data_IF_958307456797
#
_entry.id   IF_958307456797
#
_cell.length_a   1.000
_cell.length_b   1.000
_cell.length_c   1.000
_cell.angle_alpha   90.00
_cell.angle_beta   90.00
_cell.angle_gamma   90.00
#
_symmetry.space_group_name_H-M   'P 1'
#
loop_
_entity.id
_entity.type
_entity.pdbx_description
1 polymer ?
#
# COMPACT_ATOMS: atom_id res chain seq x y z
N UNK A 1 43.20 32.09 -23.81
CA UNK A 1 42.68 31.57 -23.09
C UNK A 1 41.13 31.97 -23.01
N UNK A 2 40.29 31.71 -23.07
CA UNK A 2 39.59 29.75 -23.18
C UNK A 2 38.26 29.61 -24.51
N UNK A 3 38.59 28.14 -24.95
CA UNK A 3 37.59 27.78 -25.49
C UNK A 3 36.74 27.38 -24.15
N UNK A 4 35.66 27.13 -25.02
CA UNK A 4 34.64 26.75 -24.74
C UNK A 4 34.67 25.13 -25.28
N UNK A 5 34.31 24.62 -24.53
CA UNK A 5 33.81 22.71 -24.53
C UNK A 5 33.06 22.16 -23.44
N UNK A 6 32.19 21.77 -24.05
CA UNK A 6 31.24 20.75 -22.84
C UNK A 6 29.71 20.29 -23.05
N UNK A 7 29.56 19.43 -24.90
CA UNK A 7 28.59 18.99 -24.89
C UNK A 7 29.02 17.29 -24.95
N UNK A 8 28.67 16.51 -24.01
CA UNK A 8 28.43 14.92 -24.17
C UNK A 8 26.99 14.42 -24.52
N UNK A 9 26.40 14.04 -25.42
CA UNK A 9 26.43 13.20 -25.61
C UNK A 9 25.53 12.34 -25.18
N UNK A 10 23.88 11.92 -25.71
CA UNK A 10 23.00 10.93 -26.07
C UNK A 10 23.61 9.59 -26.34
N UNK A 11 23.49 9.03 -25.63
CA UNK A 11 23.46 7.93 -25.67
C UNK A 11 22.16 6.77 -25.21
N UNK A 12 21.69 6.45 -26.13
CA UNK A 12 20.33 5.71 -25.99
C UNK A 12 20.49 4.72 -25.37
N UNK A 13 20.67 3.61 -24.09
CA UNK A 13 20.00 2.35 -24.28
C UNK A 13 18.98 2.74 -23.29
N UNK A 14 17.97 1.92 -23.28
CA UNK A 14 16.67 1.76 -22.77
C UNK A 14 16.74 0.65 -21.66
N UNK A 15 17.44 1.34 -20.01
CA UNK A 15 17.06 0.87 -19.38
C UNK A 15 15.95 1.91 -18.32
N UNK A 16 15.18 1.55 -18.11
CA UNK A 16 14.42 1.93 -17.19
C UNK A 16 14.76 2.14 -15.72
N UNK A 17 15.59 3.32 -15.28
CA UNK A 17 16.41 3.65 -14.12
C UNK A 17 15.22 4.47 -12.94
N UNK A 18 15.34 3.39 -12.03
CA UNK A 18 14.26 3.28 -11.11
C UNK A 18 15.24 4.49 -10.45
N UNK A 19 14.62 6.13 -10.40
CA UNK A 19 14.96 7.18 -9.77
C UNK A 19 14.55 6.55 -8.49
N UNK A 20 16.17 6.52 -7.77
CA UNK A 20 16.88 6.50 -6.06
C UNK A 20 16.62 7.43 -5.23
N UNK A 21 14.87 7.57 -4.46
CA UNK A 21 14.91 9.24 -4.10
C UNK A 21 15.53 8.59 -2.34
N UNK A 22 16.99 8.92 -2.23
CA UNK A 22 17.24 8.83 -1.22
C UNK A 22 16.88 8.97 0.19
N UNK A 23 16.11 8.50 0.68
CA UNK A 23 15.40 9.17 1.98
C UNK A 23 16.56 10.13 2.94
N UNK A 24 17.25 11.08 2.60
CA UNK A 24 17.56 12.19 3.04
C UNK A 24 16.21 13.26 2.08
N UNK A 25 15.36 13.60 3.09
CA UNK A 25 14.62 14.69 2.39
C UNK A 25 15.27 16.19 1.70
N UNK A 26 14.06 16.61 0.50
CA UNK A 26 15.02 17.73 -0.06
C UNK A 26 14.73 18.59 1.77
N UNK A 27 16.21 19.17 1.91
CA UNK A 27 16.80 20.19 2.73
C UNK A 27 15.67 21.15 3.22
N UNK A 28 14.31 21.49 2.97
CA UNK A 28 13.69 22.55 3.52
C UNK A 28 12.87 22.55 4.78
N UNK A 29 12.46 21.14 5.64
CA UNK A 29 11.34 20.71 6.61
C UNK A 29 12.29 20.69 7.79
N UNK A 30 13.54 20.52 8.03
CA UNK A 30 13.92 20.15 9.14
C UNK A 30 15.73 21.16 9.29
N UNK A 31 15.28 22.15 8.29
CA UNK A 31 16.31 23.37 8.28
C UNK A 31 17.53 23.52 8.16
N UNK A 32 18.25 22.81 7.78
CA UNK A 32 19.66 22.56 6.91
C UNK A 32 20.80 21.81 8.52
N UNK A 33 20.66 21.91 9.48
CA UNK A 33 21.47 22.44 10.74
C UNK A 33 21.52 20.69 11.39
N UNK A 34 20.09 19.40 11.24
CA UNK A 34 21.02 18.27 11.38
C UNK A 34 21.49 17.71 10.58
N UNK A 35 21.67 18.32 8.84
CA UNK A 35 22.93 17.84 7.76
C UNK A 35 24.71 18.46 8.60
N UNK A 36 24.66 19.04 9.43
CA UNK A 36 25.85 20.11 9.82
C UNK A 36 25.80 19.52 11.17
N UNK A 37 25.81 18.71 11.63
CA UNK A 37 26.03 18.05 13.20
C UNK A 37 27.10 17.07 12.91
N UNK A 38 28.29 17.18 13.87
CA UNK A 38 29.77 16.34 13.19
C UNK A 38 29.29 14.83 13.55
N UNK A 39 28.55 14.57 14.13
CA UNK A 39 28.48 12.74 14.54
C UNK A 39 27.71 12.46 12.79
N UNK A 40 27.31 12.98 12.00
CA UNK A 40 26.83 12.89 10.63
C UNK A 40 27.64 12.91 9.72
N UNK A 41 28.79 13.62 10.00
CA UNK A 41 29.93 13.77 8.91
C UNK A 41 30.32 12.62 7.75
N UNK A 42 29.83 11.17 8.08
CA UNK A 42 30.13 10.20 7.57
C UNK A 42 28.92 9.77 7.16
N UNK A 43 27.78 10.53 7.62
CA UNK A 43 26.37 10.18 6.32
C UNK A 43 25.48 9.55 7.68
N UNK A 44 24.29 9.45 7.20
CA UNK A 44 23.09 8.85 7.76
C UNK A 44 23.26 7.45 7.70
N UNK A 45 23.00 6.84 9.09
CA UNK A 45 22.25 5.04 8.92
C UNK A 45 21.43 5.08 8.61
N UNK A 46 21.27 4.18 7.16
CA UNK A 46 19.66 4.00 6.48
C UNK A 46 19.12 2.49 6.97
N UNK A 47 18.26 2.93 7.03
CA UNK A 47 17.39 1.69 8.18
C UNK A 47 16.56 0.99 6.19
N UNK A 48 16.32 1.47 5.46
CA UNK A 48 15.62 1.35 4.61
C UNK A 48 15.82 2.39 2.99
N UNK A 49 14.93 1.56 1.87
CA UNK A 49 15.85 2.38 0.63
C UNK A 49 14.21 2.59 -0.17
N UNK A 50 13.90 3.75 -0.23
CA UNK A 50 13.01 4.41 -1.23
C UNK A 50 13.26 4.40 -2.79
N UNK A 51 12.59 3.51 -3.52
CA UNK A 51 12.24 3.60 -5.04
C UNK A 51 11.25 3.89 -6.01
N UNK A 52 11.02 4.94 -7.02
CA UNK A 52 10.35 5.12 -7.73
C UNK A 52 10.29 4.06 -8.87
N UNK A 53 9.14 3.83 -9.30
CA UNK A 53 9.28 3.22 -10.71
C UNK A 53 8.10 3.57 -11.85
N UNK A 54 7.40 3.37 -12.72
CA UNK A 54 6.41 3.36 -13.47
C UNK A 54 5.03 2.78 -12.74
N UNK A 55 5.12 1.80 -11.88
CA UNK A 55 4.05 1.67 -11.42
C UNK A 55 3.60 2.01 -10.05
N UNK A 56 4.75 2.44 -9.25
CA UNK A 56 4.81 2.45 -7.99
C UNK A 56 5.65 3.32 -7.09
N UNK A 57 4.95 3.60 -6.08
CA UNK A 57 6.92 3.80 -5.12
C UNK A 57 7.02 3.13 -3.89
N UNK A 58 7.82 2.37 -3.77
CA UNK A 58 8.13 1.62 -2.36
C UNK A 58 9.35 2.07 -1.75
N UNK A 59 8.93 2.21 -0.09
CA UNK A 59 9.96 1.92 0.40
C UNK A 59 10.27 0.51 1.76
N UNK A 60 11.77 0.29 1.20
CA UNK A 60 11.76 -1.23 1.34
C UNK A 60 13.09 -1.06 2.96
N UNK A 61 12.23 -2.04 3.86
CA UNK A 61 12.81 -2.47 5.35
C UNK A 61 13.31 -3.15 5.23
N UNK A 62 15.19 -3.18 5.36
CA UNK A 62 16.49 -4.09 5.69
C UNK A 62 16.57 -5.02 6.32
N UNK A 63 15.81 -4.73 7.88
CA UNK A 63 15.29 -5.73 8.86
C UNK A 63 14.16 -6.75 8.49
N UNK A 64 13.30 -6.00 8.10
CA UNK A 64 12.71 -7.40 7.84
C UNK A 64 12.31 -7.67 5.98
N UNK A 65 13.04 -7.21 5.18
CA UNK A 65 13.19 -7.53 3.62
C UNK A 65 11.80 -7.68 3.30
N UNK A 66 11.03 -6.81 3.82
CA UNK A 66 9.74 -6.89 3.01
C UNK A 66 9.96 -4.85 2.76
N UNK A 67 8.72 -4.66 1.73
CA UNK A 67 8.15 -3.17 1.61
C UNK A 67 7.73 -2.79 3.20
N UNK A 68 8.14 -1.79 3.66
CA UNK A 68 7.50 -1.37 4.80
C UNK A 68 6.26 -0.41 4.13
N UNK A 69 5.88 -0.08 2.75
CA UNK A 69 4.81 0.51 2.08
C UNK A 69 5.18 0.43 0.97
N UNK A 70 3.71 0.26 -0.15
CA UNK A 70 3.77 0.70 -1.29
C UNK A 70 2.77 1.40 -1.80
N UNK A 71 3.02 2.12 -2.46
CA UNK A 71 1.86 3.53 -2.82
C UNK A 71 1.70 3.49 -4.82
N UNK A 72 0.30 3.23 -4.78
CA UNK A 72 -0.14 3.12 -5.93
C UNK A 72 -0.97 4.14 -6.82
N UNK A 73 -1.15 4.98 -7.29
CA UNK A 73 -1.86 6.11 -7.96
C UNK A 73 -3.09 4.97 -9.08
N UNK A 74 -3.78 5.09 -9.10
CA UNK A 74 -5.09 4.84 -9.73
C UNK A 74 -5.97 5.52 -10.03
N UNK A 75 -6.19 5.81 -12.04
CA UNK A 75 -7.39 6.47 -12.38
C UNK A 75 -8.15 5.53 -13.51
N UNK A 76 -9.44 5.69 -13.45
CA UNK A 76 -10.03 5.32 -14.13
C UNK A 76 -9.82 4.92 -15.68
N UNK A 77 -8.78 5.58 -16.12
CA UNK A 77 -8.30 6.07 -17.31
C UNK A 77 -7.26 4.44 -16.91
N UNK A 78 -6.23 4.56 -16.39
CA UNK A 78 -5.35 3.48 -16.09
C UNK A 78 -5.81 1.92 -15.72
N UNK A 79 -6.89 1.53 -14.98
CA UNK A 79 -7.05 0.32 -14.76
C UNK A 79 -8.30 -0.49 -15.96
N UNK A 80 -8.42 0.90 -16.80
CA UNK A 80 -9.70 0.43 -17.70
C UNK A 80 -8.68 -0.38 -19.10
N UNK A 81 -7.28 -0.03 -19.55
CA UNK A 81 -6.57 -0.08 -20.16
C UNK A 81 -6.04 -1.94 -20.38
N UNK A 82 -5.87 -2.43 -21.54
CA UNK A 82 -5.20 -4.02 -21.38
C UNK A 82 -4.27 -3.83 -22.43
N UNK A 83 -3.54 -3.43 -21.97
CA UNK A 83 -2.36 -3.17 -23.51
C UNK A 83 -0.86 -4.35 -22.73
N UNK A 84 -0.75 -4.44 -21.46
CA UNK A 84 0.40 -5.45 -20.91
C UNK A 84 -0.19 -7.17 -21.39
N UNK A 85 1.07 -7.50 -21.61
CA UNK A 85 0.71 -9.19 -21.48
C UNK A 85 0.82 -9.51 -20.22
N UNK A 86 0.21 -10.92 -19.78
CA UNK A 86 0.71 -11.61 -18.66
C UNK A 86 1.83 -11.97 -18.17
N UNK A 87 2.79 -11.15 -17.57
CA UNK A 87 3.86 -11.67 -16.76
C UNK A 87 3.62 -12.72 -15.86
N UNK A 88 5.16 -13.33 -15.41
CA UNK A 88 5.18 -14.45 -14.61
C UNK A 88 6.08 -14.56 -13.74
N UNK A 89 7.29 -13.94 -14.49
CA UNK A 89 8.68 -13.90 -13.90
C UNK A 89 8.76 -12.71 -12.87
N UNK A 90 9.55 -13.31 -11.20
CA UNK A 90 9.44 -12.49 -10.20
C UNK A 90 11.14 -11.83 -10.65
N UNK A 91 11.71 -10.99 -10.28
CA UNK A 91 12.93 -10.72 -10.24
C UNK A 91 13.71 -9.86 -9.12
N UNK A 92 14.54 -9.97 -8.39
CA UNK A 92 15.02 -9.58 -7.30
C UNK A 92 15.50 -8.04 -7.88
N UNK A 93 15.47 -6.98 -6.67
CA UNK A 93 16.04 -5.61 -6.92
C UNK A 93 16.91 -5.26 -6.66
N UNK A 94 18.21 -4.85 -7.35
CA UNK A 94 19.64 -5.37 -7.18
C UNK A 94 19.76 -3.34 -6.57
N UNK A 95 19.13 -2.29 -6.89
CA UNK A 95 18.96 -1.40 -6.07
C UNK A 95 19.66 -1.14 -4.54
N UNK A 96 18.96 -2.73 -4.23
CA UNK A 96 19.20 -3.11 -2.46
C UNK A 96 20.50 -3.57 -2.46
N UNK A 97 21.09 -3.09 -1.34
CA UNK A 97 22.68 -4.33 -1.47
C UNK A 97 22.31 -5.53 -1.00
N UNK A 98 23.51 -6.60 -1.61
CA UNK A 98 22.97 -7.71 -0.99
C UNK A 98 22.45 -8.29 0.10
N UNK A 99 23.31 -7.85 1.12
CA UNK A 99 23.22 -8.03 2.65
C UNK A 99 21.47 -7.92 3.21
N UNK A 100 20.90 -7.24 2.85
CA UNK A 100 19.66 -6.56 2.82
C UNK A 100 18.85 -6.96 1.95
N UNK A 101 18.86 -7.36 0.80
CA UNK A 101 17.95 -8.02 -0.52
C UNK A 101 17.17 -9.20 0.22
N UNK A 102 16.05 -8.78 -0.39
CA UNK A 102 14.91 -10.71 -0.37
C UNK A 102 15.47 -11.29 -1.83
N UNK A 103 15.21 -12.77 -1.97
CA UNK A 103 15.58 -13.23 -2.90
C UNK A 103 14.66 -14.18 -3.42
N UNK A 104 14.86 -14.88 -4.36
CA UNK A 104 13.67 -15.35 -4.83
C UNK A 104 13.83 -16.75 -4.40
N UNK A 105 15.24 -17.53 -3.96
CA UNK A 105 15.58 -18.54 -2.84
C UNK A 105 14.75 -18.63 -1.73
N UNK A 106 14.47 -17.00 -0.62
CA UNK A 106 14.13 -17.58 0.30
C UNK A 106 12.76 -17.74 0.23
N UNK A 107 11.73 -17.90 -0.91
CA UNK A 107 10.62 -17.94 -0.82
C UNK A 107 10.33 -19.84 -1.87
N UNK A 108 11.50 -19.78 -2.04
CA UNK A 108 11.40 -21.25 -2.99
C UNK A 108 11.28 -22.51 -1.69
N UNK A 109 10.34 -23.04 -1.92
CA UNK A 109 9.58 -24.17 -1.03
C UNK A 109 9.68 -23.68 0.55
N UNK A 110 8.88 -22.36 0.54
CA UNK A 110 9.04 -21.89 1.77
C UNK A 110 7.97 -22.18 2.57
N UNK A 111 6.52 -22.36 1.81
CA UNK A 111 5.18 -22.45 1.79
C UNK A 111 4.45 -21.36 1.94
N UNK A 112 5.02 -20.36 1.13
CA UNK A 112 4.47 -18.94 1.02
C UNK A 112 4.47 -18.41 -0.21
N UNK A 113 3.36 -17.99 -0.73
CA UNK A 113 3.50 -17.27 -1.90
C UNK A 113 4.30 -15.95 -2.25
N UNK A 114 4.90 -15.62 -3.17
CA UNK A 114 5.54 -14.12 -3.51
C UNK A 114 4.03 -13.24 -3.62
N UNK A 115 3.66 -12.78 -2.53
CA UNK A 115 2.37 -11.62 -2.46
C UNK A 115 2.61 -10.17 -2.90
N UNK A 116 2.06 -10.13 -3.67
CA UNK A 116 2.22 -8.21 -4.57
C UNK A 116 1.49 -7.59 -3.41
N UNK A 117 2.49 -6.34 -3.30
CA UNK A 117 1.66 -5.05 -2.89
C UNK A 117 0.68 -4.47 -3.75
N UNK A 118 1.15 -3.82 -4.50
CA UNK A 118 1.20 -3.20 -6.08
C UNK A 118 0.75 -4.45 -6.81
N UNK A 119 -0.52 -4.67 -7.19
CA UNK A 119 -1.17 -5.63 -8.21
C UNK A 119 -0.74 -5.80 -9.42
N UNK A 120 -0.42 -6.66 -9.93
CA UNK A 120 -0.45 -6.57 -11.62
C UNK A 120 -1.27 -6.23 -11.98
N UNK A 121 -2.86 -6.47 -11.84
CA UNK A 121 -3.47 -6.16 -12.59
C UNK A 121 -4.48 -4.41 -11.84
N UNK A 122 -3.70 -3.88 -11.82
CA UNK A 122 -3.72 -2.66 -11.30
C UNK A 122 -3.20 -1.77 -12.59
N UNK A 123 -2.15 -2.36 -13.10
CA UNK A 123 -0.96 -1.73 -14.23
C UNK A 123 -0.97 -2.11 -15.37
N UNK A 124 -1.72 -3.03 -15.68
CA UNK A 124 -2.59 -3.18 -17.15
C UNK A 124 -2.38 -2.13 -17.95
N UNK A 125 -2.03 -1.26 -17.96
CA UNK A 125 -1.76 0.10 -18.80
C UNK A 125 -0.75 0.15 -19.87
N UNK A 126 0.24 -0.56 -19.15
CA UNK A 126 1.79 -1.32 -19.77
C UNK A 126 2.45 -1.91 -19.60
N UNK A 127 3.30 -2.79 -20.25
CA UNK A 127 4.30 -3.59 -20.14
C UNK A 127 4.85 -3.38 -18.85
N UNK A 128 5.93 -2.20 -19.04
CA UNK A 128 6.79 -1.69 -17.87
C UNK A 128 6.64 -1.58 -16.65
N UNK A 129 5.16 -1.13 -16.29
CA UNK A 129 4.20 -0.82 -14.99
C UNK A 129 4.22 -2.46 -14.49
N UNK A 130 3.45 -3.17 -15.59
CA UNK A 130 3.51 -4.63 -14.96
C UNK A 130 4.37 -5.41 -14.69
N UNK A 131 5.51 -4.96 -15.26
CA UNK A 131 6.68 -6.11 -14.37
C UNK A 131 7.01 -5.28 -13.76
N UNK A 132 6.79 -3.94 -13.43
CA UNK A 132 7.88 -3.77 -11.79
C UNK A 132 6.88 -4.55 -11.00
N UNK A 133 5.67 -4.41 -10.89
CA UNK A 133 4.71 -5.23 -10.27
C UNK A 133 5.30 -6.29 -9.40
N UNK A 134 6.63 -7.43 -10.81
CA UNK A 134 6.72 -8.58 -10.16
C UNK A 134 8.75 -8.51 -9.21
N UNK A 135 8.69 -7.27 -9.11
CA UNK A 135 10.27 -7.07 -8.48
C UNK A 135 9.89 -6.90 -7.17
N UNK A 136 10.78 -7.87 -6.42
CA UNK A 136 11.03 -8.18 -4.71
C UNK A 136 10.80 -7.29 -4.02
N UNK A 137 10.86 -6.00 -4.61
CA UNK A 137 10.52 -4.19 -4.41
C UNK A 137 9.26 -4.29 -3.84
N UNK A 138 8.05 -4.99 -4.15
CA UNK A 138 6.72 -4.88 -4.34
C UNK A 138 6.05 -6.39 -3.28
N UNK A 139 7.21 -7.24 -2.97
CA UNK A 139 6.72 -8.21 -2.77
C UNK A 139 7.09 -8.59 -1.09
N UNK A 140 5.77 -9.69 -0.45
CA UNK A 140 6.07 -9.97 0.75
C UNK A 140 5.48 -11.49 1.12
N UNK A 141 6.09 -12.32 1.60
CA UNK A 141 5.42 -13.69 2.18
C UNK A 141 4.01 -13.51 2.49
N UNK A 142 3.30 -14.30 1.39
CA UNK A 142 1.48 -14.56 1.78
C UNK A 142 1.57 -15.68 1.78
N UNK A 143 0.29 -15.92 2.89
CA UNK A 143 -0.32 -17.31 2.70
C UNK A 143 -1.21 -17.64 1.36
N UNK A 144 -0.95 -18.64 0.59
CA UNK A 144 -1.34 -18.84 -0.68
C UNK A 144 -2.74 -19.05 -0.48
N UNK A 145 -3.11 -20.18 -0.47
CA UNK A 145 -4.88 -21.06 -0.45
C UNK A 145 -5.29 -19.93 0.54
N UNK A 146 -6.98 -19.51 0.27
CA UNK A 146 -7.41 -18.73 1.46
C UNK A 146 -6.95 -17.46 1.63
N UNK A 147 -5.52 -17.00 1.19
CA UNK A 147 -5.55 -15.66 1.66
C UNK A 147 -5.12 -15.11 0.32
N UNK A 148 -3.55 -15.01 -0.30
CA UNK A 148 -3.32 -13.96 -1.57
C UNK A 148 -3.45 -14.41 -3.04
N UNK A 149 -4.31 -15.86 -2.75
CA UNK A 149 -4.74 -16.15 -4.15
C UNK A 149 -6.37 -16.16 -4.67
N UNK A 150 -7.06 -15.87 -2.79
CA UNK A 150 -8.09 -16.16 -2.73
C UNK A 150 -8.78 -14.56 -2.35
N UNK A 151 -9.05 -14.26 -0.94
CA UNK A 151 -9.57 -13.43 -0.01
C UNK A 151 -8.53 -11.81 -0.65
N UNK A 152 -7.44 -11.30 -0.24
CA UNK A 152 -6.56 -10.14 -0.85
C UNK A 152 -7.05 -10.14 -2.28
N UNK A 153 -6.74 -10.99 -3.26
CA UNK A 153 -7.28 -10.56 -4.51
C UNK A 153 -8.53 -10.30 -4.64
N UNK A 154 -9.12 -10.60 -4.14
CA UNK A 154 -10.77 -9.89 -3.84
C UNK A 154 -10.56 -8.40 -3.23
N UNK A 155 -10.11 -8.45 -2.24
CA UNK A 155 -9.58 -7.16 -1.83
C UNK A 155 -8.87 -5.85 -2.59
N UNK A 156 -7.92 -6.03 -3.37
CA UNK A 156 -7.51 -5.90 -4.74
C UNK A 156 -8.52 -5.53 -5.79
N UNK A 157 -9.62 -6.65 -5.89
CA UNK A 157 -10.33 -6.24 -6.96
C UNK A 157 -11.59 -5.33 -7.01
N UNK A 158 -11.34 -5.16 -5.45
CA UNK A 158 -12.37 -3.49 -4.68
C UNK A 158 -12.01 -2.66 -5.16
N UNK A 159 -10.76 -2.53 -4.60
CA UNK A 159 -9.86 -1.24 -4.89
C UNK A 159 -9.62 -0.96 -6.11
N UNK A 160 -9.66 -1.43 -7.40
CA UNK A 160 -9.90 -1.84 -8.74
C UNK A 160 -11.01 -1.31 -9.17
N UNK A 161 -11.99 -1.50 -8.36
CA UNK A 161 -13.35 -0.98 -8.86
C UNK A 161 -14.02 0.32 -8.09
N UNK A 162 -13.34 0.74 -7.20
CA UNK A 162 -13.55 2.22 -6.74
C UNK A 162 -12.85 2.93 -7.88
N UNK A 163 -11.99 2.58 -8.29
CA UNK A 163 -11.34 3.56 -9.24
C UNK A 163 -12.16 3.60 -10.80
N UNK A 164 -12.41 2.41 -11.23
CA UNK A 164 -13.07 1.53 -12.01
C UNK A 164 -14.56 2.12 -12.55
N UNK A 165 -15.03 1.96 -11.51
CA UNK A 165 -16.70 2.57 -11.37
C UNK A 165 -16.62 4.16 -11.85
N UNK A 166 -15.65 4.99 -11.53
CA UNK A 166 -15.61 6.34 -12.16
C UNK A 166 -16.43 7.49 -10.90
N UNK A 167 -16.68 6.69 -9.53
CA UNK A 167 -16.58 7.27 -8.15
C UNK A 167 -15.61 8.12 -7.71
N UNK A 168 -14.60 8.04 -8.27
CA UNK A 168 -13.59 8.51 -7.58
C UNK A 168 -12.72 9.19 -8.74
N UNK A 169 -11.97 9.67 -9.14
CA UNK A 169 -11.44 10.64 -10.10
C UNK A 169 -9.85 10.30 -10.16
N UNK A 170 -9.25 10.04 -8.58
CA UNK A 170 -7.95 9.26 -8.71
C UNK A 170 -8.20 8.57 -7.11
N UNK A 171 -7.41 7.76 -7.38
CA UNK A 171 -7.10 6.56 -5.95
C UNK A 171 -6.01 6.54 -5.65
N UNK A 172 -5.49 6.34 -4.28
CA UNK A 172 -4.28 6.47 -4.08
C UNK A 172 -4.27 5.16 -2.90
N UNK A 173 -3.41 4.23 -3.24
CA UNK A 173 -3.51 2.86 -2.36
C UNK A 173 -2.41 3.15 -1.67
N UNK A 174 -2.08 3.06 -0.63
CA UNK A 174 -1.23 2.58 0.45
C UNK A 174 -1.09 0.86 0.90
N UNK A 175 -0.37 0.06 0.80
CA UNK A 175 -0.48 -1.10 1.34
C UNK A 175 0.99 -1.66 1.85
N UNK A 176 1.06 -2.27 2.95
CA UNK A 176 2.59 -2.99 3.56
C UNK A 176 1.44 -3.81 4.68
N UNK A 177 3.29 -4.64 5.10
CA UNK A 177 3.06 -5.67 6.16
C UNK A 177 2.49 -4.91 7.22
N UNK A 178 2.11 -6.02 7.92
CA UNK A 178 2.51 -5.61 9.91
C UNK A 178 2.98 -6.79 10.72
N UNK A 179 3.34 -6.77 11.68
CA UNK A 179 3.84 -7.29 12.35
C UNK A 179 3.79 -7.37 13.73
N UNK A 180 2.29 -7.85 13.93
CA UNK A 180 1.47 -7.54 15.10
C UNK A 180 1.96 -8.90 16.40
N UNK A 181 1.62 -8.56 17.27
CA UNK A 181 1.98 -9.66 18.40
C UNK A 181 3.71 -10.59 18.25
N UNK A 182 3.72 -11.34 19.27
CA UNK A 182 5.05 -11.60 19.90
C UNK A 182 5.49 -13.12 18.51
N UNK A 183 4.13 -13.58 17.77
CA UNK A 183 5.13 -14.61 16.95
C UNK A 183 5.87 -14.03 15.95
N UNK A 184 7.23 -14.00 15.54
CA UNK A 184 7.64 -14.26 14.81
C UNK A 184 8.14 -15.22 13.86
N UNK A 185 7.19 -14.98 12.40
CA UNK A 185 7.88 -16.26 11.38
C UNK A 185 8.72 -15.30 9.97
N UNK A 186 9.82 -16.49 9.89
CA UNK A 186 10.47 -16.06 9.11
C UNK A 186 10.75 -17.10 7.72
N UNK A 187 11.29 -16.57 6.38
CA UNK A 187 11.87 -17.54 5.52
C UNK A 187 13.28 -17.30 5.12
N UNK A 188 13.87 -17.60 3.91
CA UNK A 188 15.11 -18.18 3.81
C UNK A 188 15.85 -18.35 4.67
N UNK A 189 17.39 -18.38 5.03
CA UNK A 189 18.41 -18.75 5.49
C UNK A 189 19.22 -17.78 6.54
N UNK A 190 19.78 -17.93 7.42
CA UNK A 190 20.27 -17.21 8.06
C UNK A 190 21.95 -17.18 7.45
N UNK A 191 22.67 -15.09 7.14
CA UNK A 191 21.93 -14.29 7.96
C UNK A 191 20.64 -13.25 7.24
N UNK A 192 20.36 -13.98 6.90
CA UNK A 192 19.20 -13.56 5.54
C UNK A 192 17.74 -14.47 5.63
N UNK A 193 17.25 -13.71 6.45
CA UNK A 193 15.86 -14.18 6.89
C UNK A 193 14.80 -13.19 6.31
N UNK A 194 13.54 -13.34 5.94
CA UNK A 194 12.61 -12.32 5.05
C UNK A 194 11.58 -12.74 6.06
N UNK A 195 10.74 -11.72 6.90
CA UNK A 195 10.27 -11.46 8.09
C UNK A 195 8.96 -12.03 7.32
N UNK A 196 7.80 -13.08 7.58
CA UNK A 196 6.49 -13.11 7.67
C UNK A 196 5.75 -12.08 8.04
N UNK A 197 4.86 -11.25 7.51
CA UNK A 197 3.64 -10.41 8.22
C UNK A 197 2.90 -11.22 8.95
N UNK A 198 1.94 -10.69 9.95
CA UNK A 198 0.82 -11.64 11.06
C UNK A 198 0.06 -10.64 9.96
N UNK A 199 -0.03 -9.94 9.10
CA UNK A 199 -0.94 -9.20 8.96
C UNK A 199 -0.86 -7.80 7.94
N UNK A 200 -1.75 -7.85 6.67
CA UNK A 200 -1.52 -6.14 5.65
C UNK A 200 -2.49 -5.40 6.03
N UNK A 201 -1.79 -4.01 5.79
CA UNK A 201 -2.66 -3.23 6.16
C UNK A 201 -2.71 -2.88 4.61
N UNK A 202 -4.30 -2.05 3.74
CA UNK A 202 -4.50 -1.62 2.87
C UNK A 202 -5.78 -0.21 3.08
N UNK A 203 -5.09 1.34 2.61
CA UNK A 203 -5.53 2.16 2.84
C UNK A 203 -5.68 3.12 1.19
N UNK A 204 -7.32 3.07 1.00
CA UNK A 204 -7.62 3.63 -0.08
C UNK A 204 -8.29 4.92 0.29
N UNK A 205 -7.53 5.87 -0.56
CA UNK A 205 -7.48 7.58 -0.61
C UNK A 205 -8.40 7.72 -1.72
N UNK A 206 -9.32 7.53 -2.01
CA UNK A 206 -10.44 8.48 -2.87
C UNK A 206 -10.47 10.08 -3.03
N UNK A 207 -10.23 10.61 -4.22
CA UNK A 207 -10.68 12.25 -4.39
C UNK A 207 -11.40 12.20 -5.38
N UNK A 208 -12.36 12.84 -5.49
CA UNK A 208 -13.54 13.05 -6.44
C UNK A 208 -13.12 14.88 -6.35
N UNK A 209 -13.35 15.36 -7.97
CA UNK A 209 -12.71 16.47 -8.51
C UNK A 209 -14.29 16.77 -8.54
N UNK A 210 -14.48 18.59 -8.24
CA UNK A 210 -15.85 19.39 -8.39
C UNK A 210 -15.88 19.09 -10.00
N UNK A 211 -17.07 18.54 -10.47
CA UNK A 211 -16.95 18.53 -11.95
C UNK A 211 -18.29 19.78 -11.91
N UNK A 212 -18.56 20.51 -11.46
CA UNK A 212 -19.33 21.76 -11.44
C UNK A 212 -19.30 22.36 -10.76
N UNK A 213 -19.99 23.36 -10.21
CA UNK A 213 -19.52 24.58 -8.95
C UNK A 213 -20.35 24.19 -7.72
N UNK A 214 -21.42 23.35 -8.64
CA UNK A 214 -22.30 22.84 -7.49
C UNK A 214 -22.12 21.12 -6.81
N UNK A 215 -21.57 21.04 -7.50
CA UNK A 215 -21.14 19.42 -7.41
C UNK A 215 -19.45 19.43 -6.37
N UNK A 216 -20.33 19.15 -4.76
CA UNK A 216 -18.78 18.94 -3.70
C UNK A 216 -18.20 18.18 -4.11
N UNK A 217 -16.67 18.44 -4.64
CA UNK A 217 -15.91 17.41 -4.31
C UNK A 217 -15.18 16.95 -3.30
N UNK A 218 -13.87 15.89 -3.10
CA UNK A 218 -13.42 15.72 -1.55
C UNK A 218 -12.70 14.28 -1.59
N UNK A 219 -12.28 13.78 -0.69
CA UNK A 219 -11.52 13.05 0.04
C UNK A 219 -12.63 11.64 0.75
N UNK A 220 -12.09 10.46 0.23
CA UNK A 220 -12.37 9.40 1.41
C UNK A 220 -11.51 8.42 1.35
N UNK A 221 -11.84 8.25 2.64
CA UNK A 221 -10.52 7.46 3.30
C UNK A 221 -10.94 6.00 4.05
N UNK A 222 -10.38 4.93 3.76
CA UNK A 222 -10.71 3.70 4.57
C UNK A 222 -9.42 3.15 4.44
N UNK A 223 -8.93 2.64 5.89
CA UNK A 223 -7.99 1.29 6.22
C UNK A 223 -8.72 0.30 6.32
N UNK A 224 -8.02 -0.87 5.78
CA UNK A 224 -8.17 -2.08 6.16
C UNK A 224 -7.07 -2.82 6.32
N UNK A 225 -7.25 -3.88 7.68
CA UNK A 225 -6.02 -4.92 8.60
C UNK A 225 -7.08 -6.01 8.15
N UNK A 226 -5.98 -6.92 7.51
CA UNK A 226 -6.11 -8.30 6.87
C UNK A 226 -5.17 -9.21 7.62
N UNK A 227 -5.73 -10.33 8.53
CA UNK A 227 -5.03 -11.14 8.94
C UNK A 227 -4.03 -12.02 7.60
N UNK A 228 -2.53 -12.70 7.60
CA UNK A 228 -2.16 -13.17 6.70
C UNK A 228 -2.39 -14.60 6.96
N UNK A 229 -3.43 -15.18 6.98
CA UNK A 229 -4.29 -16.58 6.59
C UNK A 229 -5.54 -16.82 6.01
N UNK A 230 -5.76 -18.32 5.97
CA UNK A 230 -6.97 -18.26 5.30
C UNK A 230 -7.95 -17.70 6.10
N UNK A 231 -8.82 -17.31 5.33
CA UNK A 231 -9.97 -16.68 5.50
C UNK A 231 -11.30 -16.81 4.79
N UNK A 232 -12.68 -16.89 5.54
CA UNK A 232 -13.85 -17.68 4.93
C UNK A 232 -14.41 -16.78 3.86
N UNK A 233 -14.77 -17.60 2.63
CA UNK A 233 -15.43 -16.55 1.65
C UNK A 233 -16.18 -15.46 1.59
N UNK A 234 -17.24 -15.72 2.82
CA UNK A 234 -18.16 -14.68 2.98
C UNK A 234 -18.09 -13.62 4.28
N UNK A 235 -16.80 -13.46 4.56
CA UNK A 235 -16.12 -12.65 5.50
C UNK A 235 -16.66 -11.39 5.07
N UNK A 236 -17.46 -10.71 5.63
CA UNK A 236 -17.28 -9.41 5.20
C UNK A 236 -15.86 -8.42 5.13
N UNK A 237 -15.71 -7.45 4.04
CA UNK A 237 -14.23 -6.74 4.26
C UNK A 237 -14.54 -5.70 5.21
N UNK A 238 -15.65 -5.26 5.66
CA UNK A 238 -16.13 -4.26 6.57
C UNK A 238 -15.78 -5.24 8.15
N UNK A 239 -15.18 -5.85 8.37
CA UNK A 239 -15.08 -6.94 9.07
C UNK A 239 -13.60 -6.70 9.71
N UNK A 240 -13.01 -6.35 8.46
CA UNK A 240 -11.54 -5.57 8.43
C UNK A 240 -11.33 -4.22 8.49
N UNK A 241 -11.86 -3.33 8.89
CA UNK A 241 -12.01 -2.22 8.95
C UNK A 241 -11.32 -1.55 10.37
N UNK A 242 -10.48 -0.29 10.04
CA UNK A 242 -9.37 0.21 11.63
C UNK A 242 -9.43 1.48 10.68
N UNK A 243 -9.42 2.46 12.30
CA UNK A 243 -8.88 3.59 12.06
C UNK A 243 -7.29 4.10 11.30
N UNK A 244 -7.65 5.02 10.78
CA UNK A 244 -6.05 5.56 10.06
C UNK A 244 -4.75 5.44 11.31
N UNK A 245 -5.83 6.55 12.53
CA UNK A 245 -4.26 5.88 12.70
C UNK A 245 -3.90 5.06 14.06
N UNK A 246 -4.84 4.56 13.92
CA UNK A 246 -4.47 2.52 14.30
C UNK A 246 -3.25 1.86 13.89
N UNK A 247 -3.83 2.28 12.37
CA UNK A 247 -2.57 1.40 11.45
C UNK A 247 -1.46 2.37 11.23
N UNK A 248 -1.49 3.88 11.78
CA UNK A 248 -0.43 4.62 11.76
C UNK A 248 0.82 4.45 12.59
N UNK A 249 0.25 4.12 13.84
CA UNK A 249 0.40 3.31 15.04
C UNK A 249 1.10 2.34 15.00
N UNK A 250 0.47 1.16 14.04
CA UNK A 250 1.03 -0.15 13.86
C UNK A 250 1.95 -0.41 13.37
N UNK A 251 2.16 0.75 12.16
CA UNK A 251 3.10 0.18 10.84
C UNK A 251 3.82 1.04 11.01
N UNK A 252 4.18 2.02 12.08
CA UNK A 252 4.94 3.02 12.56
C UNK A 252 5.06 4.54 11.39
N UNK A 253 3.97 4.94 10.99
CA UNK A 253 4.37 5.81 9.81
C UNK A 253 3.43 6.85 9.81
N UNK A 254 3.63 8.10 9.03
CA UNK A 254 2.32 9.30 9.25
C UNK A 254 1.63 8.87 7.58
N UNK A 255 0.67 8.98 7.41
CA UNK A 255 0.37 8.85 6.07
C UNK A 255 -0.54 10.25 6.00
N UNK A 256 -0.16 10.48 4.65
CA UNK A 256 -0.92 11.81 3.85
C UNK A 256 -0.61 13.03 4.65
N UNK A 257 0.70 13.13 5.04
CA UNK A 257 0.70 14.16 5.67
C UNK A 257 0.78 15.94 5.06
N UNK A 258 0.65 16.00 4.14
CA UNK A 258 0.33 17.33 3.14
C UNK A 258 -1.04 17.33 3.37
N UNK A 259 -1.93 16.26 3.02
CA UNK A 259 -3.35 16.33 2.82
C UNK A 259 -4.03 16.11 4.33
N UNK A 260 -3.79 15.44 5.05
CA UNK A 260 -4.47 15.63 6.68
C UNK A 260 -3.69 16.53 7.40
N UNK A 261 -3.85 17.56 7.55
CA UNK A 261 -3.52 18.61 8.29
C UNK A 261 -4.36 18.81 10.01
N UNK A 262 -3.77 18.70 10.46
CA UNK A 262 -4.64 18.73 12.12
C UNK A 262 -5.78 18.73 11.98
N UNK A 263 -6.89 19.49 11.54
CA UNK A 263 -8.40 20.06 11.32
C UNK A 263 -8.49 18.66 10.55
N UNK A 264 -8.22 18.81 9.17
CA UNK A 264 -8.63 17.74 8.41
C UNK A 264 -8.25 16.12 9.38
N UNK A 265 -7.31 15.88 10.08
CA UNK A 265 -7.20 15.05 10.86
C UNK A 265 -8.32 14.70 11.70
N UNK A 266 -8.66 15.61 12.31
CA UNK A 266 -9.79 15.70 13.41
C UNK A 266 -11.27 15.61 13.45
N UNK A 267 -11.41 15.80 11.60
CA UNK A 267 -12.49 15.34 11.72
C UNK A 267 -12.44 13.83 10.50
N UNK A 268 -11.55 13.75 10.17
CA UNK A 268 -12.11 12.38 9.49
C UNK A 268 -12.12 11.29 10.86
N UNK A 269 -10.84 11.72 12.03
CA UNK A 269 -11.78 10.85 13.45
C UNK A 269 -12.89 11.11 13.65
N UNK A 270 -13.26 12.03 13.97
CA UNK A 270 -14.63 12.14 14.33
C UNK A 270 -15.38 11.80 13.28
N UNK A 271 -15.32 11.46 12.13
CA UNK A 271 -16.34 10.32 10.98
C UNK A 271 -16.01 9.00 11.16
N UNK A 272 -14.89 8.96 11.60
CA UNK A 272 -14.51 7.16 11.80
C UNK A 272 -15.20 6.91 12.92
N UNK A 273 -15.35 8.14 13.98
CA UNK A 273 -15.54 7.60 15.43
C UNK A 273 -17.40 7.19 15.33
N UNK A 274 -17.73 8.15 14.26
CA UNK A 274 -19.37 7.66 14.01
C UNK A 274 -19.98 6.62 13.44
N UNK A 275 -18.94 5.91 12.05
CA UNK A 275 -18.93 4.83 11.51
C UNK A 275 -18.50 3.91 12.24
N UNK A 276 -17.71 3.87 12.89
CA UNK A 276 -17.58 2.38 13.95
C UNK A 276 -19.02 2.28 14.82
N UNK A 277 -19.04 4.15 15.93
CA UNK A 277 -19.68 3.76 16.80
C UNK A 277 -21.66 2.99 16.03
N UNK A 278 -22.30 3.19 14.76
CA UNK A 278 -22.64 2.95 14.47
C UNK A 278 -23.15 1.21 14.37
N UNK A 279 -21.71 0.72 13.34
CA UNK A 279 -20.99 -0.59 13.42
C UNK A 279 -21.06 -1.25 14.34
N UNK A 280 -20.90 -1.02 15.73
CA UNK A 280 -20.46 -1.60 16.90
C UNK A 280 -21.22 -3.00 17.18
N UNK A 281 -22.52 -3.05 16.09
CA UNK A 281 -23.05 -4.20 16.78
C UNK A 281 -22.88 -5.30 16.23
N UNK A 282 -21.57 -5.53 15.23
CA UNK A 282 -20.83 -6.58 14.48
C UNK A 282 -19.39 -6.71 14.63
N UNK A 283 -18.23 -5.54 14.63
CA UNK A 283 -17.04 -5.40 14.13
C UNK A 283 -16.05 -6.43 15.14
N UNK A 284 -15.65 -7.68 15.05
CA UNK A 284 -14.55 -8.13 15.54
C UNK A 284 -12.86 -7.16 15.60
N UNK A 285 -12.63 -6.88 13.91
CA UNK A 285 -11.35 -6.43 14.20
C UNK A 285 -10.65 -5.45 14.51
N UNK A 286 -11.96 -4.68 14.74
CA UNK A 286 -11.00 -3.20 15.63
C UNK A 286 -10.63 -3.26 16.87
N UNK A 287 -10.86 -4.48 17.86
CA UNK A 287 -10.94 -5.08 18.81
C UNK A 287 -9.18 -5.40 19.24
N UNK A 288 -8.71 -5.86 17.71
CA UNK A 288 -7.12 -6.29 17.32
C UNK A 288 -6.12 -5.57 17.30
N UNK A 289 -6.54 -4.15 16.80
CA UNK A 289 -5.84 -3.51 16.80
C UNK A 289 -4.99 -1.67 17.94
N UNK A 290 -6.39 -2.32 18.82
CA UNK A 290 -7.01 -1.45 19.50
C UNK A 290 -5.32 -1.61 20.72
N UNK A 291 -4.15 -1.31 20.74
CA UNK A 291 -3.35 -1.79 22.63
C UNK A 291 -4.17 -1.22 23.60
N UNK A 292 -4.30 -1.78 24.03
CA UNK A 292 -4.56 -2.29 25.70
C UNK A 292 -4.90 -1.05 25.93
N UNK A 293 -6.22 -0.47 26.21
CA UNK A 293 -6.65 0.73 27.28
C UNK A 293 -5.60 1.37 27.74
N UNK A 294 -4.82 2.48 26.81
CA UNK A 294 -4.20 3.58 27.54
C UNK A 294 -5.59 4.50 28.02
N UNK A 295 -5.75 4.65 29.21
CA UNK A 295 -6.93 5.31 30.00
C UNK A 295 -6.79 6.92 29.85
N UNK A 296 -6.76 7.45 28.95
CA UNK A 296 -7.27 8.42 28.17
C UNK A 296 -8.78 8.85 27.55
N UNK A 297 -9.60 9.22 28.17
CA UNK A 297 -10.87 9.41 27.84
C UNK A 297 -10.42 10.20 26.02
N UNK A 298 -11.07 9.64 24.86
CA UNK A 298 -10.90 10.26 23.45
C UNK A 298 -11.41 11.89 23.65
N UNK A 299 -10.70 12.66 23.74
CA UNK A 299 -11.06 14.21 23.04
C UNK A 299 -12.30 13.95 22.78
N UNK A 300 -13.19 15.19 23.51
CA UNK A 300 -14.36 14.88 23.09
C UNK A 300 -14.54 15.80 21.56
N UNK A 301 -15.44 15.08 20.90
CA UNK A 301 -15.61 15.37 19.15
C UNK A 301 -15.99 17.04 19.32
N UNK A 302 -15.32 17.84 18.39
CA UNK A 302 -15.63 18.78 18.71
C UNK A 302 -17.36 18.67 17.91
N UNK A 303 -17.91 19.91 17.63
CA UNK A 303 -19.87 20.18 17.16
C UNK A 303 -19.18 20.31 15.76
N UNK A 304 -19.77 19.76 14.93
CA UNK A 304 -19.32 19.53 13.27
C UNK A 304 -20.77 19.78 12.42
N UNK A 305 -21.97 20.26 13.03
CA UNK A 305 -22.96 20.14 12.69
C UNK A 305 -23.71 21.28 11.44
N UNK A 306 -22.46 21.76 11.24
CA UNK A 306 -22.57 22.98 9.75
C UNK A 306 -21.70 23.26 8.81
N UNK A 307 -20.49 22.69 8.66
CA UNK A 307 -19.84 22.52 7.53
C UNK A 307 -19.58 21.23 6.16
N UNK A 308 -19.91 21.06 5.30
CA UNK A 308 -19.53 20.18 4.21
C UNK A 308 -18.18 19.41 4.79
N UNK A 309 -18.08 18.50 4.97
CA UNK A 309 -16.46 17.95 5.32
C UNK A 309 -16.13 17.54 3.54
N UNK A 310 -14.70 18.50 3.97
CA UNK A 310 -13.91 17.83 2.09
C UNK A 310 -13.33 16.17 2.41
N UNK A 311 -13.46 15.80 3.78
CA UNK A 311 -12.81 14.46 4.13
C UNK A 311 -13.85 13.48 4.48
N UNK A 312 -14.12 12.28 4.22
CA UNK A 312 -15.16 11.30 4.90
C UNK A 312 -14.63 10.19 5.05
N UNK A 313 -15.68 9.05 5.77
CA UNK A 313 -15.45 7.65 5.62
C UNK A 313 -15.52 7.15 4.16
N UNK A 314 -14.26 6.56 3.32
CA UNK A 314 -14.77 5.71 2.32
C UNK A 314 -15.96 5.37 2.14
N UNK A 315 -16.18 4.05 3.01
CA UNK A 315 -17.13 3.24 3.19
C UNK A 315 -18.12 3.82 3.22
N UNK A 316 -19.10 5.22 3.27
CA UNK A 316 -20.31 5.58 3.17
C UNK A 316 -20.54 6.29 1.48
N UNK A 317 -19.83 6.00 1.32
CA UNK A 317 -19.51 6.88 -0.10
C UNK A 317 -19.94 5.53 -0.99
N UNK A 318 -18.79 4.40 -0.59
CA UNK A 318 -18.45 2.83 -1.83
C UNK A 318 -18.90 1.75 -0.74
N UNK A 319 -19.66 1.60 -0.73
CA UNK A 319 -19.98 -0.20 0.24
C UNK A 319 -19.03 -0.98 -0.22
N UNK A 320 -18.55 -1.14 1.18
CA UNK A 320 -17.03 -1.76 1.28
C UNK A 320 -17.56 -3.19 1.08
N UNK A 321 -18.21 -3.78 0.33
CA UNK A 321 -18.79 -5.20 0.50
C UNK A 321 -17.65 -6.08 -0.38
N UNK A 322 -17.59 -6.89 -0.36
CA UNK A 322 -16.73 -7.97 -1.02
C UNK A 322 -18.11 -9.02 -0.93
N UNK A 323 -18.31 -8.75 -2.21
CA UNK A 323 -19.83 -9.74 -2.57
C UNK A 323 -19.25 -11.18 -2.81
N UNK A 324 -19.92 -12.05 -2.03
CA UNK A 324 -19.74 -13.66 -2.31
C UNK A 324 -20.72 -13.83 -3.29
N UNK A 325 -20.24 -13.65 -4.81
CA UNK A 325 -20.48 -13.85 -5.81
C UNK A 325 -19.76 -15.18 -6.52
N UNK A 326 -19.84 -15.91 -6.86
CA UNK A 326 -19.67 -16.94 -7.98
C UNK A 326 -17.95 -16.97 -8.17
N UNK A 327 -17.01 -16.52 -7.28
CA UNK A 327 -15.62 -16.50 -7.33
C UNK A 327 -14.80 -17.71 -7.48
N UNK A 328 -15.38 -18.25 -7.45
CA UNK A 328 -14.52 -19.96 -7.82
C UNK A 328 -14.93 -20.61 -9.29
N UNK A 329 -16.24 -20.22 -9.47
CA UNK A 329 -16.26 -20.86 -10.64
C UNK A 329 -15.84 -19.35 -11.91
N UNK A 330 -15.59 -18.32 -11.98
CA UNK A 330 -15.37 -17.29 -12.38
C UNK A 330 -13.57 -17.21 -12.92
N UNK A 331 -12.87 -17.62 -11.72
CA UNK A 331 -11.37 -18.10 -12.07
C UNK A 331 -11.11 -19.06 -12.16
N UNK A 332 -11.74 -20.16 -12.13
CA UNK A 332 -11.77 -21.56 -12.87
C UNK A 332 -11.75 -21.18 -14.40
N UNK A 333 -12.45 -20.60 -14.81
CA UNK A 333 -12.86 -20.08 -16.89
C UNK A 333 -11.88 -19.45 -17.11
N UNK A 334 -11.34 -18.14 -16.48
CA UNK A 334 -9.95 -16.92 -16.58
C UNK A 334 -8.61 -18.12 -16.20
N UNK A 335 -8.52 -19.55 -15.86
CA UNK A 335 -7.22 -20.26 -15.79
C UNK A 335 -7.29 -21.58 -16.32
N UNK A 336 -8.46 -21.94 -16.73
CA UNK A 336 -8.97 -23.08 -17.51
C UNK A 336 -8.60 -22.74 -18.89
N UNK A 337 -8.89 -21.44 -19.70
CA UNK A 337 -8.40 -21.14 -21.04
C UNK A 337 -6.27 -20.55 -21.09
N UNK A 338 -6.09 -21.01 -20.60
CA UNK A 338 -4.40 -20.81 -19.47
C UNK A 338 -3.45 -22.03 -19.51
N UNK A 339 -4.15 -22.55 -18.99
CA UNK A 339 -3.36 -24.10 -18.18
C UNK A 339 -3.03 -25.13 -19.17
N UNK A 340 -2.24 -25.17 -20.48
CA UNK A 340 -1.30 -26.19 -20.88
C UNK A 340 -0.40 -25.80 -21.70
N UNK A 341 0.69 -26.90 -20.95
CA UNK A 341 2.16 -27.13 -21.38
C UNK A 341 3.24 -26.07 -20.05
#
# INVERSE_FOLDING_TARGET
>A
MTLRRGAACLGTTAAAAATTLSWCRKDEEFGGEILKHPALAHGFPQTNYVAASESFVACFDFRTRNPAWVVEHLTNASVRLDEAKRETRFREFEGIPERMRSRLSDYAGSGFDRGHLAPAANHKHSQDAMRDTFSLLNISPQVGVGFNRDYWARVEKFVRDVAKKGVADKVTVVTGPLFLGSAQQTIGTPPSLVHVPTHFFKIVLAETTPRAVWSGGGYAVAAFVVPNKPIQPDTPLTDFLAPLEAVEAAAGMVLFGRLLTPDRRAKLRADEAKYFLHKSKTTKAAQMLLLPDGGGSPPPAPDTSKLPTDITHLCDRHKCDLVAAKWLDQFKQQDDEGGGD
#
